data_IF_591399975286
#
_entry.id   IF_591399975286
#
_cell.length_a   1.000
_cell.length_b   1.000
_cell.length_c   1.000
_cell.angle_alpha   90.00
_cell.angle_beta   90.00
_cell.angle_gamma   90.00
#
_symmetry.space_group_name_H-M   'P 1'
#
loop_
_entity.id
_entity.type
_entity.pdbx_description
1 polymer ?
#
# COMPACT_ATOMS: atom_id res chain seq x y z
N UNK A 1 4.57 7.31 -6.43
CA UNK A 1 3.23 7.02 -5.57
C UNK A 1 3.15 5.75 -5.06
N UNK A 2 3.64 5.51 -4.00
CA UNK A 2 3.77 4.09 -3.11
C UNK A 2 2.29 3.64 -2.53
N UNK A 3 1.46 2.93 -2.64
CA UNK A 3 0.16 3.03 -1.70
C UNK A 3 -0.05 1.60 -1.08
N UNK A 4 -0.37 1.21 0.31
CA UNK A 4 -0.77 0.00 0.36
C UNK A 4 -2.10 -0.27 0.16
N UNK A 5 -2.68 -1.35 0.52
CA UNK A 5 -3.49 -2.24 -0.33
C UNK A 5 -4.77 -1.67 0.88
N UNK A 6 -4.43 -3.01 1.80
CA UNK A 6 -5.65 -3.21 2.58
C UNK A 6 -5.38 -2.71 4.23
N UNK A 7 -6.68 -1.72 4.43
CA UNK A 7 -6.53 -0.29 5.27
C UNK A 7 -6.74 0.87 4.87
N UNK A 8 -5.87 1.10 3.11
CA UNK A 8 -5.45 2.45 2.66
C UNK A 8 -6.13 2.28 1.49
N UNK A 9 -6.52 1.90 0.32
CA UNK A 9 -7.19 1.39 -0.50
C UNK A 9 -8.93 0.51 -0.55
N UNK A 10 -8.53 -0.32 0.19
CA UNK A 10 -10.13 -0.85 0.56
C UNK A 10 -9.99 -1.04 2.02
N UNK A 11 -11.14 -1.81 2.60
CA UNK A 11 -11.06 -1.86 3.66
C UNK A 11 -10.18 -3.46 4.03
N UNK A 12 -9.54 -3.18 5.32
CA UNK A 12 -8.71 -4.83 5.43
C UNK A 12 -10.02 -5.65 6.73
N UNK A 13 -10.10 -6.65 5.75
CA UNK A 13 -11.09 -7.71 6.24
C UNK A 13 -10.20 -8.45 6.99
N UNK A 14 -8.66 -8.61 7.52
CA UNK A 14 -8.06 -9.46 7.77
C UNK A 14 -7.31 -10.40 6.27
N UNK A 15 -7.40 -11.27 5.97
CA UNK A 15 -7.23 -12.41 4.60
C UNK A 15 -8.30 -12.66 3.97
N UNK A 16 -8.16 -11.01 3.13
CA UNK A 16 -9.40 -11.39 1.76
C UNK A 16 -9.22 -12.17 0.89
N UNK A 17 -10.39 -12.97 1.01
CA UNK A 17 -10.46 -14.81 0.24
C UNK A 17 -11.35 -15.03 -0.39
N UNK A 18 -12.60 -13.42 -0.74
CA UNK A 18 -13.49 -13.81 -1.42
C UNK A 18 -13.59 -12.27 -1.90
N UNK A 19 -14.52 -12.21 -3.44
CA UNK A 19 -14.38 -10.74 -4.22
C UNK A 19 -15.28 -9.87 -3.16
N UNK A 20 -16.26 -10.91 -2.61
CA UNK A 20 -17.41 -10.09 -2.34
C UNK A 20 -16.97 -9.24 -0.69
N UNK A 21 -16.22 -9.73 -0.31
CA UNK A 21 -15.04 -9.07 0.81
C UNK A 21 -14.54 -8.04 0.18
N UNK A 22 -14.17 -7.68 -1.27
CA UNK A 22 -13.27 -6.90 -1.73
C UNK A 22 -14.28 -5.14 -1.69
N UNK A 23 -13.97 -4.48 -0.43
CA UNK A 23 -14.37 -2.91 -0.45
C UNK A 23 -13.58 -1.95 -0.15
N UNK A 24 -13.59 -1.39 -1.60
CA UNK A 24 -13.39 -0.11 -1.46
C UNK A 24 -13.70 1.14 -0.71
N UNK A 25 -12.83 1.68 -0.03
CA UNK A 25 -13.28 3.18 0.79
C UNK A 25 -14.18 4.00 -0.60
N UNK A 26 -15.26 5.09 0.72
CA UNK A 26 -15.54 5.64 -0.51
C UNK A 26 -14.75 7.00 -1.60
N UNK A 27 -13.74 7.21 -0.87
CA UNK A 27 -12.66 8.37 -1.66
C UNK A 27 -11.79 7.54 -2.13
N UNK A 28 -11.50 6.20 -2.74
CA UNK A 28 -10.61 5.94 -2.78
C UNK A 28 -10.67 5.86 -4.41
N UNK A 29 -11.42 6.28 -4.96
CA UNK A 29 -11.34 6.20 -6.76
C UNK A 29 -10.90 7.47 -6.76
N UNK A 30 -11.57 8.61 -6.17
CA UNK A 30 -11.32 10.06 -5.98
C UNK A 30 -9.72 10.42 -5.49
N UNK A 31 -9.89 9.91 -4.70
CA UNK A 31 -8.13 9.84 -3.84
C UNK A 31 -7.41 9.55 -5.54
N UNK A 32 -7.08 8.93 -6.05
CA UNK A 32 -6.25 8.22 -6.78
C UNK A 32 -6.51 8.73 -8.62
N UNK A 33 -7.64 9.28 -8.80
CA UNK A 33 -7.95 10.20 -9.82
C UNK A 33 -6.94 11.48 -9.12
N UNK A 34 -7.06 12.23 -8.46
CA UNK A 34 -6.63 13.59 -7.91
C UNK A 34 -4.98 13.39 -7.64
N UNK A 35 -4.98 12.17 -7.94
CA UNK A 35 -3.31 11.67 -7.89
C UNK A 35 -2.72 11.68 -9.07
N UNK A 36 -3.58 11.20 -9.76
CA UNK A 36 -3.61 11.09 -11.59
C UNK A 36 -3.29 12.28 -11.97
N UNK A 37 -4.11 13.15 -11.71
CA UNK A 37 -4.47 14.35 -12.18
C UNK A 37 -2.81 15.64 -11.97
N UNK A 38 -2.49 15.08 -11.13
CA UNK A 38 -0.80 15.58 -10.32
C UNK A 38 0.19 14.81 -10.95
N UNK A 39 -0.05 14.32 -11.87
CA UNK A 39 1.18 13.27 -12.61
C UNK A 39 2.10 11.91 -11.89
N UNK A 40 1.26 11.72 -10.56
CA UNK A 40 1.77 10.78 -9.72
C UNK A 40 1.78 9.46 -10.67
N UNK A 41 2.78 8.78 -10.83
CA UNK A 41 3.10 6.89 -10.68
C UNK A 41 1.95 6.63 -9.75
N UNK A 42 0.79 5.77 -9.75
CA UNK A 42 0.36 4.86 -9.02
C UNK A 42 0.75 3.56 -8.56
N UNK A 43 1.28 3.12 -7.32
CA UNK A 43 2.08 1.69 -7.23
C UNK A 43 1.43 1.05 -6.36
N UNK A 44 1.09 -0.06 -6.13
CA UNK A 44 0.23 -0.81 -5.20
C UNK A 44 1.64 -1.74 -4.35
N UNK A 45 1.73 -1.72 -3.19
CA UNK A 45 2.85 -2.33 -2.59
C UNK A 45 2.03 -2.78 -1.19
N UNK A 46 1.44 -4.07 -1.60
CA UNK A 46 1.17 -4.88 -0.08
C UNK A 46 1.45 -6.28 0.17
N UNK A 47 1.85 -6.82 1.19
CA UNK A 47 2.27 -7.59 2.45
C UNK A 47 0.40 -8.58 2.18
N UNK A 48 0.85 -10.12 1.25
CA UNK A 48 -0.32 -10.80 1.38
C UNK A 48 -0.28 -11.83 1.93
N UNK A 49 0.78 -12.35 3.29
CA UNK A 49 1.22 -13.35 4.01
C UNK A 49 0.12 -14.29 4.29
N UNK A 50 -1.45 -14.22 3.92
CA UNK A 50 -2.51 -15.15 4.27
C UNK A 50 -1.87 -16.30 2.62
N UNK A 51 -0.91 -16.09 1.86
CA UNK A 51 -0.53 -17.18 0.91
C UNK A 51 0.29 -18.32 1.67
N UNK A 52 1.45 -17.49 2.08
CA UNK A 52 2.22 -18.46 2.76
C UNK A 52 1.69 -19.00 4.26
N UNK A 53 0.77 -18.62 4.68
CA UNK A 53 0.03 -19.56 5.34
C UNK A 53 -1.25 -20.71 5.56
N UNK A 54 -1.00 -20.58 4.06
CA UNK A 54 -2.45 -20.95 3.16
C UNK A 54 -3.52 -21.07 3.57
N UNK A 55 -4.09 -19.75 3.68
CA UNK A 55 -5.38 -19.42 3.53
C UNK A 55 -5.98 -18.47 2.24
N UNK A 56 -4.96 -18.29 1.25
CA UNK A 56 -5.26 -17.77 0.41
C UNK A 56 -4.70 -18.38 -0.86
N UNK A 57 -4.97 -18.68 -1.80
CA UNK A 57 -4.71 -19.22 -3.11
C UNK A 57 -3.73 -17.81 -3.79
N UNK A 58 -2.24 -18.12 -4.27
CA UNK A 58 -1.73 -17.08 -5.01
C UNK A 58 -2.56 -16.38 -6.13
N UNK A 59 -3.41 -17.48 -6.79
CA UNK A 59 -4.01 -16.52 -8.35
C UNK A 59 -5.00 -15.82 -7.98
N UNK A 60 -5.83 -16.40 -6.46
CA UNK A 60 -6.90 -14.95 -6.01
C UNK A 60 -6.29 -13.96 -5.72
N UNK A 61 -5.66 -13.38 -5.50
CA UNK A 61 -4.47 -12.13 -5.02
C UNK A 61 -4.33 -11.46 -6.52
N UNK A 62 -4.15 -11.84 -7.91
CA UNK A 62 -3.93 -11.59 -8.98
C UNK A 62 -5.77 -11.19 -9.12
N UNK A 63 -6.72 -12.01 -9.13
CA UNK A 63 -8.08 -11.84 -9.53
C UNK A 63 -8.58 -10.81 -8.80
N UNK A 64 -8.23 -10.66 -7.50
CA UNK A 64 -8.58 -9.38 -6.40
C UNK A 64 -7.72 -8.19 -7.19
N UNK A 65 -6.63 -8.49 -7.67
CA UNK A 65 -6.05 -6.90 -7.94
C UNK A 65 -6.52 -6.39 -9.49
N UNK A 66 -7.03 -7.59 -10.24
CA UNK A 66 -7.99 -7.08 -11.73
C UNK A 66 -9.15 -6.79 -11.40
N UNK A 67 -9.61 -7.21 -10.61
CA UNK A 67 -10.90 -6.84 -10.02
C UNK A 67 -10.76 -5.28 -9.21
N UNK A 68 -9.92 -4.75 -8.45
CA UNK A 68 -9.80 -3.73 -8.16
C UNK A 68 -9.38 -2.63 -9.05
N UNK A 69 -8.34 -3.12 -10.53
CA UNK A 69 -8.36 -2.11 -11.65
C UNK A 69 -9.65 -1.66 -12.10
N UNK A 70 -10.30 -2.81 -12.57
CA UNK A 70 -11.56 -3.17 -13.22
C UNK A 70 -12.79 -1.98 -12.61
N UNK A 71 -12.67 -1.96 -11.35
CA UNK A 71 -13.50 -0.99 -10.27
C UNK A 71 -13.03 0.43 -10.45
N UNK A 72 -11.53 0.52 -10.43
CA UNK A 72 -11.20 2.09 -10.85
C UNK A 72 -11.18 3.00 -12.02
N UNK A 73 -11.13 1.85 -12.70
CA UNK A 73 -11.14 2.69 -14.16
C UNK A 73 -12.10 3.39 -14.70
N UNK A 74 -13.32 2.99 -14.38
CA UNK A 74 -14.27 3.94 -15.06
C UNK A 74 -14.45 5.59 -14.51
N UNK A 75 -13.93 5.97 -13.38
CA UNK A 75 -13.19 6.88 -12.43
C UNK A 75 -11.70 7.46 -12.98
N UNK A 76 -11.05 6.89 -13.83
CA UNK A 76 -10.05 7.69 -14.53
C UNK A 76 -8.74 7.12 -13.14
N UNK A 77 -8.94 6.02 -12.22
CA UNK A 77 -8.24 5.85 -11.34
C UNK A 77 -6.94 4.96 -11.34
N UNK A 78 -6.66 5.02 -12.56
CA UNK A 78 -5.93 3.29 -13.03
C UNK A 78 -4.12 3.47 -12.06
N UNK A 79 -4.39 1.87 -11.99
CA UNK A 79 -2.80 1.54 -11.10
C UNK A 79 -2.03 1.12 -12.17
N UNK A 80 -0.84 2.05 -12.16
CA UNK A 80 0.11 1.23 -12.77
C UNK A 80 1.10 0.63 -12.97
N UNK A 81 1.08 -0.04 -11.58
CA UNK A 81 1.49 -1.49 -11.02
C UNK A 81 1.08 -1.75 -9.57
N UNK A 82 1.16 -2.99 -9.32
CA UNK A 82 0.67 -3.94 -8.45
C UNK A 82 2.43 -5.06 -7.75
N UNK A 83 2.48 -5.02 -6.56
CA UNK A 83 3.60 -5.57 -6.31
C UNK A 83 2.94 -6.18 -4.98
N UNK A 84 3.32 -7.58 -5.09
CA UNK A 84 2.97 -7.96 -3.49
C UNK A 84 3.44 -9.16 -2.92
N UNK A 85 4.04 -9.34 -1.84
CA UNK A 85 4.53 -10.02 -1.10
C UNK A 85 3.59 -11.11 -0.22
N UNK A 86 3.97 -12.64 -0.96
CA UNK A 86 3.51 -13.71 0.14
C UNK A 86 4.69 -14.55 0.66
N UNK A 87 5.38 -14.17 1.20
CA UNK A 87 6.59 -14.67 1.97
C UNK A 87 5.93 -14.31 3.78
N UNK A 88 6.21 -15.15 4.36
CA UNK A 88 6.31 -15.14 5.56
C UNK A 88 6.89 -15.82 6.55
N UNK A 89 7.80 -15.14 7.32
CA UNK A 89 8.62 -16.43 8.53
C UNK A 89 7.92 -17.64 8.83
N UNK A 90 6.80 -17.30 9.25
CA UNK A 90 6.41 -18.14 10.67
C UNK A 90 5.04 -18.72 9.51
N UNK A 91 5.03 -18.58 8.65
CA UNK A 91 4.03 -18.93 7.44
C UNK A 91 4.11 -21.02 7.55
N UNK A 92 2.99 -21.67 6.86
CA UNK A 92 2.47 -22.43 6.92
C UNK A 92 2.68 -23.46 6.08
N UNK A 93 3.12 -22.35 4.73
CA UNK A 93 3.97 -23.22 3.18
C UNK A 93 4.90 -23.27 3.35
N UNK A 94 6.07 -23.97 3.43
CA UNK A 94 7.42 -24.03 3.72
C UNK A 94 8.10 -23.87 2.78
N UNK A 95 7.60 -23.45 1.43
CA UNK A 95 8.41 -22.96 0.56
C UNK A 95 7.97 -21.24 0.55
N UNK A 96 7.33 -20.52 1.13
CA UNK A 96 7.08 -19.53 1.23
C UNK A 96 7.13 -18.72 2.79
N UNK A 97 7.71 -20.01 3.70
CA UNK A 97 8.49 -19.48 4.97
C UNK A 97 9.62 -19.30 5.04
N UNK A 98 9.80 -17.85 4.81
CA UNK A 98 11.08 -17.65 4.45
C UNK A 98 11.21 -15.86 4.92
N UNK A 99 12.55 -15.49 4.88
CA UNK A 99 12.81 -14.00 4.91
C UNK A 99 12.97 -13.62 3.39
N UNK A 100 12.20 -12.88 3.07
CA UNK A 100 12.74 -11.76 1.98
C UNK A 100 12.97 -10.82 1.69
N UNK A 101 13.37 -10.10 0.66
CA UNK A 101 13.73 -8.82 0.35
C UNK A 101 12.58 -7.73 0.25
N UNK A 102 11.39 -8.64 -0.12
CA UNK A 102 9.48 -7.70 -0.61
C UNK A 102 9.26 -7.54 0.65
N UNK A 103 8.80 -8.08 1.75
CA UNK A 103 8.38 -8.25 2.90
C UNK A 103 8.47 -7.11 3.43
N UNK A 104 7.38 -5.56 3.00
CA UNK A 104 7.65 -4.64 4.61
C UNK A 104 7.88 -5.09 5.39
N UNK A 105 8.70 -4.09 6.16
CA UNK A 105 9.41 -2.56 5.63
C UNK A 105 10.37 -2.80 4.56
N UNK A 106 10.91 -4.13 4.73
CA UNK A 106 11.89 -4.31 3.49
C UNK A 106 11.45 -3.90 2.08
N UNK A 107 12.56 -3.16 1.31
CA UNK A 107 12.38 -2.22 0.39
C UNK A 107 12.21 -2.90 -0.85
N UNK A 108 12.64 -4.52 -0.98
CA UNK A 108 12.23 -5.03 -2.54
C UNK A 108 10.92 -4.94 -3.15
N UNK A 109 9.54 -4.53 -2.64
CA UNK A 109 8.98 -4.53 -3.63
C UNK A 109 9.11 -2.65 -4.11
N UNK A 110 9.66 -1.38 -3.31
CA UNK A 110 9.54 -0.52 -4.19
C UNK A 110 10.70 -0.64 -4.86
N UNK A 111 11.81 -0.98 -4.86
CA UNK A 111 13.14 -1.26 -5.63
C UNK A 111 12.85 -2.06 -6.87
N UNK A 112 12.08 -3.00 -6.81
CA UNK A 112 12.10 -3.65 -8.50
C UNK A 112 10.26 -2.47 -8.92
N UNK A 113 9.63 -1.42 -8.25
CA UNK A 113 8.82 -1.06 -9.04
C UNK A 113 9.46 0.60 -9.91
N UNK A 114 10.62 0.33 -8.29
CA UNK A 114 11.37 2.00 -9.08
C UNK A 114 12.17 1.56 -10.64
N UNK A 115 12.88 0.29 -10.40
CA UNK A 115 13.43 -0.81 -11.93
C UNK A 115 12.37 -0.48 -12.83
N UNK A 116 11.10 -1.06 -12.62
CA UNK A 116 10.45 -1.53 -13.88
C UNK A 116 9.64 -0.26 -14.85
N UNK A 117 9.66 0.61 -14.04
CA UNK A 117 8.44 2.21 -13.82
C UNK A 117 9.58 3.42 -13.98
N UNK A 118 11.00 3.57 -13.63
CA UNK A 118 11.79 4.55 -13.72
C UNK A 118 11.17 5.35 -13.05
N UNK A 119 11.12 5.14 -12.10
CA UNK A 119 10.29 6.10 -10.35
C UNK A 119 11.73 6.26 -9.73
N UNK A 120 12.22 7.77 -9.20
CA UNK A 120 12.80 8.03 -8.11
C UNK A 120 12.28 7.62 -6.62
N UNK A 121 12.30 6.79 -6.25
CA UNK A 121 11.95 6.48 -4.63
C UNK A 121 11.65 8.11 -3.50
N UNK A 122 13.31 8.54 -3.63
CA UNK A 122 13.56 9.73 -3.06
C UNK A 122 12.47 11.07 -3.42
N UNK A 123 12.22 10.87 -4.51
CA UNK A 123 10.42 11.54 -4.34
C UNK A 123 9.28 11.88 -4.68
N UNK A 124 9.35 10.13 -4.31
CA UNK A 124 7.84 9.64 -3.66
C UNK A 124 7.57 9.65 -2.31
N UNK A 125 6.21 9.21 -2.40
CA UNK A 125 5.40 9.21 -0.94
C UNK A 125 5.02 7.77 -0.80
N UNK A 126 5.02 7.31 0.55
CA UNK A 126 4.56 5.86 0.89
C UNK A 126 3.44 6.28 1.91
N UNK A 127 2.31 5.54 1.59
CA UNK A 127 1.05 5.68 2.14
C UNK A 127 0.22 4.32 2.70
N UNK A 128 0.16 4.22 3.87
CA UNK A 128 -0.35 3.10 4.69
C UNK A 128 -0.99 2.81 5.91
N UNK A 129 -1.14 2.18 6.03
CA UNK A 129 -2.39 2.06 7.36
C UNK A 129 -1.32 1.20 8.77
N UNK A 130 -0.24 1.39 8.53
CA UNK A 130 0.68 0.44 9.53
C UNK A 130 2.23 1.08 9.85
N UNK A 131 2.55 1.08 11.09
CA UNK A 131 4.48 1.58 10.98
C UNK A 131 5.24 0.91 9.98
N UNK A 132 4.84 -0.56 9.50
CA UNK A 132 5.95 -1.07 8.79
C UNK A 132 6.04 -0.26 6.98
N UNK A 133 4.85 0.87 6.98
CA UNK A 133 4.54 1.10 5.59
C UNK A 133 5.41 2.64 5.63
N UNK A 134 5.21 3.33 6.91
CA UNK A 134 5.98 4.14 6.91
C UNK A 134 7.77 3.66 7.31
N UNK A 135 7.55 2.98 7.67
CA UNK A 135 9.37 2.27 7.67
C UNK A 135 9.84 1.91 6.79
N UNK A 136 9.05 1.59 5.72
CA UNK A 136 9.14 0.87 4.43
C UNK A 136 9.45 2.51 3.59
N UNK A 137 8.86 3.85 3.60
CA UNK A 137 9.23 4.94 3.06
C UNK A 137 10.46 5.56 3.34
N UNK A 138 10.45 5.51 4.45
CA UNK A 138 11.89 5.85 5.47
C UNK A 138 13.51 4.75 4.98
N UNK A 139 13.42 3.65 4.83
CA UNK A 139 14.19 2.96 4.17
C UNK A 139 14.58 3.21 2.57
N UNK A 140 13.91 3.61 2.24
CA UNK A 140 13.79 4.05 0.36
C UNK A 140 14.32 5.46 0.09
N UNK A 141 14.36 6.39 1.64
CA UNK A 141 14.36 8.20 1.75
C UNK A 141 12.66 8.81 0.87
N UNK A 142 11.98 7.87 0.88
CA UNK A 142 10.74 8.38 0.28
C UNK A 142 9.98 8.89 1.60
N UNK A 143 9.13 10.20 1.41
CA UNK A 143 8.11 11.03 2.50
C UNK A 143 6.89 9.38 3.02
N UNK A 144 6.58 9.75 3.88
CA UNK A 144 5.44 8.60 4.34
C UNK A 144 4.39 9.33 4.91
N UNK A 145 3.39 8.93 4.86
CA UNK A 145 2.16 9.07 5.59
C UNK A 145 0.89 7.70 6.26
N UNK A 146 1.00 7.70 7.34
CA UNK A 146 -0.05 6.67 8.20
C UNK A 146 -1.34 7.49 8.16
N UNK A 147 -2.05 6.52 7.48
CA UNK A 147 -3.76 7.20 7.78
C UNK A 147 -4.25 5.88 8.47
N UNK A 148 -5.35 6.83 9.29
CA UNK A 148 -6.14 6.15 10.68
C UNK A 148 -6.91 5.18 10.18
N UNK A 149 -7.39 5.14 8.68
CA UNK A 149 -8.06 3.76 8.21
C UNK A 149 -7.43 2.31 8.46
N UNK A 150 -8.07 1.01 8.26
CA UNK A 150 -7.86 0.43 8.63
C UNK A 150 -7.21 0.34 10.30
N UNK A 151 -6.11 -0.34 10.39
CA UNK A 151 -5.03 -0.49 11.81
C UNK A 151 -4.94 1.21 12.00
N UNK A 152 -4.83 2.14 11.32
CA UNK A 152 -3.46 3.16 11.63
C UNK A 152 -4.25 3.89 12.76
N UNK A 153 -5.35 4.40 13.43
CA UNK A 153 -6.08 4.45 14.48
C UNK A 153 -4.59 3.95 15.81
N UNK A 154 -5.02 2.60 15.37
CA UNK A 154 -4.20 2.06 16.79
C UNK A 154 -2.79 2.30 16.77
N UNK A 155 -2.12 2.24 15.50
CA UNK A 155 -0.96 2.20 15.07
C UNK A 155 -0.18 3.62 15.38
N UNK A 156 -1.05 4.47 15.77
CA UNK A 156 -0.83 6.15 15.94
C UNK A 156 -0.62 5.94 17.58
N UNK A 157 -1.73 5.49 18.25
CA UNK A 157 -1.49 5.67 19.47
C UNK A 157 -0.57 4.54 20.26
N UNK A 158 0.34 3.65 19.43
CA UNK A 158 1.46 2.50 19.55
C UNK A 158 2.73 3.28 19.00
N UNK A 159 2.82 4.96 18.33
CA UNK A 159 3.50 5.20 18.38
C UNK A 159 4.84 5.36 19.41
N UNK A 160 6.12 5.23 18.95
CA UNK A 160 7.77 4.91 19.62
C UNK A 160 8.02 6.17 19.52
N UNK A 161 8.92 6.34 20.27
CA UNK A 161 9.80 7.67 20.48
C UNK A 161 11.01 7.25 18.95
N UNK A 162 11.35 8.16 18.24
CA UNK A 162 12.21 8.10 16.78
C UNK A 162 11.74 7.52 15.54
N UNK A 163 10.37 7.43 15.85
CA UNK A 163 9.33 7.27 14.49
C UNK A 163 9.30 8.16 13.47
N UNK A 164 9.80 8.31 12.42
CA UNK A 164 9.62 9.34 11.72
C UNK A 164 8.10 9.43 10.38
N UNK A 165 7.82 10.19 11.10
CA UNK A 165 6.56 10.19 9.60
C UNK A 165 6.49 11.56 9.32
N UNK A 166 5.80 11.93 7.75
CA UNK A 166 6.24 13.07 7.23
C UNK A 166 4.56 13.85 7.80
N UNK A 167 3.49 12.85 7.60
CA UNK A 167 1.83 13.32 8.28
C UNK A 167 1.28 11.71 8.86
N UNK A 168 0.32 12.47 9.50
CA UNK A 168 -1.06 11.34 9.63
C UNK A 168 -2.36 12.00 9.41
N UNK A 169 -2.56 11.41 8.83
CA UNK A 169 -4.28 11.83 8.20
C UNK A 169 -5.25 10.98 8.65
N UNK A 170 -6.31 10.99 8.21
CA UNK A 170 -7.56 10.72 8.86
C UNK A 170 -8.06 9.53 7.51
N UNK A 171 -7.70 9.74 5.88
CA UNK A 171 -8.03 8.76 5.43
C UNK A 171 -6.80 9.48 4.14
N UNK A 172 -7.05 8.27 3.06
CA UNK A 172 -6.40 8.49 1.86
C UNK A 172 -6.79 9.73 1.29
N UNK A 173 -7.96 10.25 0.91
CA UNK A 173 -7.97 11.47 0.58
C UNK A 173 -7.60 13.18 1.26
N UNK A 174 -6.98 12.79 2.23
CA UNK A 174 -6.81 14.09 3.50
C UNK A 174 -5.65 14.02 3.19
N UNK A 175 -4.80 12.52 3.21
CA UNK A 175 -3.31 12.38 2.18
C UNK A 175 -2.79 13.27 1.18
N UNK A 176 -4.24 13.36 0.13
CA UNK A 176 -3.74 13.07 -1.23
C UNK A 176 -4.04 14.87 -0.81
N UNK A 177 -4.58 15.46 -0.13
CA UNK A 177 -4.77 16.98 -0.01
C UNK A 177 -2.96 17.36 0.46
N UNK A 178 -2.53 16.86 1.46
CA UNK A 178 -1.54 16.78 2.33
C UNK A 178 0.14 16.95 0.92
N UNK A 179 -0.25 15.87 0.33
CA UNK A 179 1.15 15.40 -0.52
C UNK A 179 0.50 16.71 -1.44
N UNK A 180 -0.27 17.25 -2.36
CA UNK A 180 -0.44 17.93 -3.25
C UNK A 180 -0.34 19.16 -2.98
N UNK A 181 -0.53 19.67 -1.57
CA UNK A 181 -0.18 21.11 -0.66
C UNK A 181 1.72 21.07 -0.99
N UNK A 182 1.85 20.18 -0.13
CA UNK A 182 3.47 19.93 -0.32
C UNK A 182 4.28 19.66 -1.38
N UNK A 183 3.78 18.87 -2.58
CA UNK A 183 4.73 18.82 -3.76
C UNK A 183 4.07 20.69 -4.74
N UNK A 184 3.36 21.45 -4.41
CA UNK A 184 3.23 22.86 -5.12
C UNK A 184 3.80 24.51 -4.18
N UNK A 185 4.95 23.54 -3.47
CA UNK A 185 5.88 24.60 -2.75
C UNK A 185 7.05 24.88 -3.28
#
# INVERSE_FOLDING_TARGET
MFLDRDGTLNVDVGYLHRLEDLELFPWTADALRLLKRAGYALVVVTNQSGIAHGLIAPEFVEICHAEMRRRLHPAGADLDALYFCNHHPRGSVATLAIDCRCRKPLPGMVEDAARDLQIDPAQSWVVGDKWLDVDLGNAVGARSILVRTGWGSEQERKRTEGQRVDAICDNLIHAVSVIIAADNV
#
